data_IF_158748403890
#
_entry.id   IF_158748403890
#
_cell.length_a   1.000
_cell.length_b   1.000
_cell.length_c   1.000
_cell.angle_alpha   90.00
_cell.angle_beta   90.00
_cell.angle_gamma   90.00
#
_symmetry.space_group_name_H-M   'P 1'
#
loop_
_entity.id
_entity.type
_entity.pdbx_description
1 polymer ?
#
# COMPACT_ATOMS: atom_id res chain seq x y z
N UNK A 1 -1.61 -9.77 -38.14
CA UNK A 1 -0.56 -10.88 -37.97
C UNK A 1 -0.36 -11.17 -36.66
N UNK A 2 -1.18 -11.64 -35.57
CA UNK A 2 -0.59 -11.80 -34.22
C UNK A 2 0.63 -13.19 -34.54
N UNK A 3 1.44 -12.47 -34.49
CA UNK A 3 2.86 -13.95 -34.32
C UNK A 3 2.30 -14.70 -33.25
N UNK A 4 2.24 -15.99 -32.76
CA UNK A 4 1.58 -16.98 -32.39
C UNK A 4 3.05 -17.09 -30.82
N UNK A 5 2.24 -16.74 -29.92
CA UNK A 5 3.17 -16.81 -29.13
C UNK A 5 3.65 -17.53 -28.75
N UNK A 6 5.70 -17.52 -28.04
CA UNK A 6 6.18 -18.44 -28.07
C UNK A 6 5.86 -19.66 -26.54
N UNK A 7 4.58 -18.69 -25.72
CA UNK A 7 4.06 -19.52 -24.41
C UNK A 7 2.72 -19.22 -24.63
N UNK A 8 1.54 -20.33 -25.13
CA UNK A 8 0.56 -20.03 -25.31
C UNK A 8 -0.37 -20.57 -24.48
N UNK A 9 0.86 -21.52 -23.42
CA UNK A 9 0.00 -21.64 -22.58
C UNK A 9 0.02 -20.65 -21.09
N UNK A 10 0.82 -19.78 -21.34
CA UNK A 10 1.03 -18.63 -20.14
C UNK A 10 -0.68 -17.90 -20.36
N UNK A 11 -0.83 -17.77 -21.68
CA UNK A 11 -2.29 -16.74 -21.81
C UNK A 11 -3.08 -17.91 -21.15
N UNK A 12 -3.36 -18.76 -21.13
CA UNK A 12 -4.52 -19.62 -20.26
C UNK A 12 -4.19 -19.35 -18.54
N UNK A 13 -3.22 -19.33 -18.65
CA UNK A 13 -3.15 -19.27 -16.87
C UNK A 13 -3.03 -17.98 -16.34
N UNK A 14 -2.67 -17.12 -17.31
CA UNK A 14 -3.68 -15.54 -16.81
C UNK A 14 -4.45 -15.42 -16.90
N UNK A 15 -5.69 -16.10 -17.99
CA UNK A 15 -7.09 -16.36 -18.09
C UNK A 15 -7.57 -16.63 -16.83
N UNK A 16 -7.15 -17.49 -16.31
CA UNK A 16 -7.22 -18.72 -15.01
C UNK A 16 -7.24 -17.39 -14.03
N UNK A 17 -6.11 -16.77 -13.94
CA UNK A 17 -5.65 -15.69 -12.71
C UNK A 17 -6.66 -14.77 -12.53
N UNK A 18 -7.16 -14.03 -13.72
CA UNK A 18 -7.77 -13.55 -14.19
C UNK A 18 -9.25 -12.85 -13.90
N UNK A 19 -9.84 -14.55 -14.05
CA UNK A 19 -11.35 -14.97 -13.97
C UNK A 19 -11.03 -15.09 -11.98
N UNK A 20 -10.32 -15.57 -11.90
CA UNK A 20 -10.45 -15.69 -10.20
C UNK A 20 -10.04 -14.63 -9.34
N UNK A 21 -9.18 -13.69 -9.77
CA UNK A 21 -9.16 -12.24 -9.83
C UNK A 21 -10.46 -11.67 -9.53
N UNK A 22 -11.29 -11.73 -10.71
CA UNK A 22 -12.62 -11.32 -10.90
C UNK A 22 -13.42 -11.99 -9.46
N UNK A 23 -13.54 -13.18 -9.83
CA UNK A 23 -14.79 -13.72 -8.51
C UNK A 23 -13.85 -13.00 -7.28
N UNK A 24 -13.09 -13.11 -6.98
CA UNK A 24 -12.03 -12.69 -5.46
C UNK A 24 -12.46 -11.30 -5.47
N UNK A 25 -12.22 -9.99 -6.12
CA UNK A 25 -12.48 -8.76 -6.25
C UNK A 25 -14.17 -8.44 -5.90
N UNK A 26 -14.53 -9.45 -6.64
CA UNK A 26 -16.60 -9.20 -6.07
C UNK A 26 -16.74 -10.21 -4.84
N UNK A 27 -15.87 -11.19 -4.00
CA UNK A 27 -16.38 -11.48 -3.15
C UNK A 27 -15.75 -10.73 -1.70
N UNK A 28 -14.33 -9.99 -2.14
CA UNK A 28 -14.03 -8.40 -1.08
C UNK A 28 -14.49 -7.46 -0.96
N UNK A 29 -15.18 -6.67 -2.63
CA UNK A 29 -16.24 -5.95 -2.56
C UNK A 29 -17.65 -6.56 -1.55
N UNK A 30 -18.00 -7.27 -2.05
CA UNK A 30 -19.24 -7.84 -0.67
C UNK A 30 -19.08 -7.74 0.35
N UNK A 31 -18.01 -8.39 0.66
CA UNK A 31 -17.80 -8.66 2.31
C UNK A 31 -17.12 -7.01 3.11
N UNK A 32 -16.28 -6.40 2.07
CA UNK A 32 -16.20 -5.05 2.91
C UNK A 32 -17.10 -4.12 2.97
N UNK A 33 -17.62 -4.25 1.98
CA UNK A 33 -18.82 -2.86 1.89
C UNK A 33 -20.36 -3.39 2.50
N UNK A 34 -20.62 -4.40 3.21
CA UNK A 34 -21.67 -5.11 3.37
C UNK A 34 -21.34 -5.85 5.00
N UNK A 35 -20.78 -6.16 5.11
CA UNK A 35 -20.45 -7.07 6.49
C UNK A 35 -19.17 -6.38 7.54
N UNK A 36 -18.01 -5.92 6.89
CA UNK A 36 -16.92 -5.58 7.81
C UNK A 36 -16.87 -4.19 7.93
N UNK A 37 -17.06 -3.81 9.17
CA UNK A 37 -17.34 -2.91 9.82
C UNK A 37 -15.78 -1.69 9.76
N UNK A 38 -15.11 -1.93 8.73
CA UNK A 38 -13.30 -0.94 8.09
C UNK A 38 -14.14 0.53 7.85
N UNK A 39 -12.92 1.28 8.01
CA UNK A 39 -13.22 2.93 7.06
C UNK A 39 -13.37 2.45 5.62
N UNK A 40 -14.00 3.40 5.57
CA UNK A 40 -13.57 3.92 4.00
C UNK A 40 -12.93 3.64 3.29
N UNK A 41 -11.78 4.16 3.32
CA UNK A 41 -10.31 4.31 2.76
C UNK A 41 -10.24 2.83 2.68
N UNK A 42 -9.99 2.29 4.06
CA UNK A 42 -9.92 0.95 3.91
C UNK A 42 -10.40 -0.25 2.57
N UNK A 43 -11.60 0.38 2.57
CA UNK A 43 -12.70 -0.76 1.84
C UNK A 43 -11.76 -0.93 0.51
N UNK A 44 -11.72 0.51 0.51
CA UNK A 44 -11.21 0.96 -1.41
C UNK A 44 -9.70 0.31 -1.43
N UNK A 45 -9.02 0.19 -0.35
CA UNK A 45 -7.33 -0.49 -0.14
C UNK A 45 -7.86 -1.55 -0.92
N UNK A 46 -8.06 -2.60 0.05
CA UNK A 46 -8.62 -3.98 0.05
C UNK A 46 -9.23 -4.11 -1.32
N UNK A 47 -10.23 -3.22 -2.15
CA UNK A 47 -10.35 -3.48 -3.19
C UNK A 47 -9.61 -3.60 -4.31
N UNK A 48 -8.97 -2.33 -4.05
CA UNK A 48 -7.63 -2.09 -5.14
C UNK A 48 -6.55 -3.23 -5.20
N UNK A 49 -6.00 -3.80 -3.63
CA UNK A 49 -5.06 -4.95 -3.78
C UNK A 49 -5.43 -6.10 -4.36
N UNK A 50 -6.92 -6.63 -4.10
CA UNK A 50 -7.49 -7.25 -4.55
C UNK A 50 -7.49 -7.27 -5.89
N UNK A 51 -7.57 -6.81 -6.51
CA UNK A 51 -7.26 -6.16 -8.42
C UNK A 51 -6.46 -6.19 -8.55
N UNK A 52 -5.34 -5.84 -7.97
CA UNK A 52 -3.52 -6.29 -8.36
C UNK A 52 -3.42 -7.50 -8.03
N UNK A 53 -3.29 -8.13 -6.86
CA UNK A 53 -2.64 -9.21 -6.68
C UNK A 53 -3.76 -10.81 -6.23
N UNK A 54 -5.05 -10.40 -7.09
CA UNK A 54 -6.46 -11.49 -7.03
C UNK A 54 -6.20 -12.30 -5.95
N UNK A 55 -6.18 -13.92 -6.07
CA UNK A 55 -6.96 -14.43 -5.14
C UNK A 55 -5.59 -14.38 -3.69
N UNK A 56 -4.54 -14.41 -4.20
CA UNK A 56 -3.57 -14.44 -3.20
C UNK A 56 -4.15 -12.85 -1.98
N UNK A 57 -4.34 -12.00 -2.58
CA UNK A 57 -4.82 -10.53 -1.89
C UNK A 57 -6.23 -11.08 -1.23
N UNK A 58 -7.13 -11.71 -1.71
CA UNK A 58 -8.62 -12.10 -1.10
C UNK A 58 -8.05 -13.19 -0.10
N UNK A 59 -7.27 -14.07 -0.19
CA UNK A 59 -6.67 -14.87 0.85
C UNK A 59 -6.80 -14.15 2.42
N UNK A 60 -5.50 -13.03 1.73
CA UNK A 60 -4.90 -12.07 2.93
C UNK A 60 -5.94 -11.55 3.71
N UNK A 61 -7.26 -10.66 2.70
CA UNK A 61 -8.45 -10.34 3.48
C UNK A 61 -9.06 -11.25 4.59
N UNK A 62 -8.91 -12.24 4.03
CA UNK A 62 -9.90 -13.39 4.92
C UNK A 62 -8.88 -13.21 6.18
N UNK A 63 -7.85 -13.48 5.79
CA UNK A 63 -6.83 -14.41 7.23
C UNK A 63 -6.38 -12.95 8.03
N UNK A 64 -6.55 -11.73 7.84
CA UNK A 64 -6.23 -10.41 8.37
C UNK A 64 -7.19 -9.11 8.85
N UNK A 65 -8.32 -9.43 7.86
CA UNK A 65 -9.11 -8.10 7.91
C UNK A 65 -10.43 -8.94 8.19
N UNK A 66 -10.98 -9.72 7.66
CA UNK A 66 -12.41 -9.72 7.25
C UNK A 66 -12.66 -10.34 9.29
N UNK A 67 -14.29 -9.98 9.26
CA UNK A 67 -14.50 -9.89 10.86
C UNK A 67 -15.10 -11.60 10.83
N UNK A 68 -14.73 -12.26 12.06
CA UNK A 68 -14.63 -13.60 12.29
C UNK A 68 -15.69 -13.65 13.38
N UNK A 69 -17.20 -14.91 13.05
CA UNK A 69 -18.06 -15.22 13.04
C UNK A 69 -17.88 -15.08 14.79
N UNK A 70 -16.80 -15.46 15.47
CA UNK A 70 -16.74 -15.64 17.37
C UNK A 70 -16.02 -14.39 17.76
N UNK A 71 -15.43 -13.21 16.99
CA UNK A 71 -14.57 -12.60 17.70
C UNK A 71 -14.83 -11.24 17.10
N UNK A 72 -14.62 -9.77 17.82
CA UNK A 72 -15.12 -8.37 17.00
C UNK A 72 -13.89 -8.03 16.08
N UNK A 73 -14.12 -7.61 15.41
CA UNK A 73 -13.24 -7.17 14.20
C UNK A 73 -11.81 -6.59 14.70
N UNK A 74 -12.18 -5.68 15.58
CA UNK A 74 -11.31 -4.85 16.68
C UNK A 74 -9.73 -5.64 17.32
N UNK A 75 -10.53 -6.60 17.98
CA UNK A 75 -9.77 -7.91 18.72
C UNK A 75 -9.26 -8.42 17.55
N UNK A 76 -9.50 -8.67 16.36
CA UNK A 76 -9.45 -9.69 15.31
C UNK A 76 -8.13 -9.23 14.51
N UNK A 77 -8.24 -7.84 14.75
CA UNK A 77 -7.38 -7.21 13.63
C UNK A 77 -5.87 -6.25 14.59
N UNK A 78 -6.09 -6.58 16.23
CA UNK A 78 -5.00 -5.74 17.09
C UNK A 78 -3.57 -6.33 16.81
N UNK A 79 -3.65 -7.96 16.68
CA UNK A 79 -2.10 -8.22 16.47
C UNK A 79 -1.15 -7.71 15.35
N UNK A 80 0.27 -7.21 16.09
CA UNK A 80 1.02 -6.53 15.11
C UNK A 80 0.93 -6.59 13.67
N UNK A 81 1.07 -7.86 13.35
CA UNK A 81 1.49 -8.42 12.04
C UNK A 81 0.19 -7.95 11.29
N UNK A 82 -0.93 -7.60 11.63
CA UNK A 82 -2.24 -7.55 10.97
C UNK A 82 -2.26 -6.53 10.87
N UNK A 83 -2.03 -5.02 11.89
CA UNK A 83 -2.00 -4.21 11.88
C UNK A 83 -1.10 -3.35 10.61
N UNK A 84 0.30 -4.26 10.79
CA UNK A 84 1.14 -3.67 9.80
C UNK A 84 0.82 -4.69 8.30
N UNK A 85 0.02 -5.24 8.32
CA UNK A 85 -0.50 -6.09 6.91
C UNK A 85 -1.67 -5.15 6.06
N UNK A 86 -2.57 -3.81 7.15
CA UNK A 86 -3.64 -3.47 6.44
C UNK A 86 -2.61 -1.88 6.38
N UNK A 87 -1.94 -1.37 7.26
CA UNK A 87 -0.67 -0.65 6.68
C UNK A 87 -0.67 -0.87 5.48
N UNK A 88 0.45 -1.79 5.00
CA UNK A 88 0.87 -1.79 3.65
C UNK A 88 0.25 -2.11 2.61
N UNK A 89 -0.73 -2.73 3.11
CA UNK A 89 -1.93 -2.44 2.03
C UNK A 89 -2.31 -1.48 1.34
N UNK A 90 -2.67 -0.85 2.02
CA UNK A 90 -3.38 0.65 2.02
C UNK A 90 -2.02 1.89 1.46
N UNK A 91 -0.91 1.61 1.87
CA UNK A 91 0.15 1.93 0.88
C UNK A 91 0.25 2.05 -0.55
N UNK A 92 0.30 0.03 -0.78
CA UNK A 92 0.64 -0.58 -1.73
C UNK A 92 -0.64 -0.30 -3.03
N UNK A 93 -2.22 -0.26 -2.17
CA UNK A 93 -3.01 0.50 -2.78
C UNK A 93 -2.48 1.98 -4.02
N UNK A 94 -2.46 2.76 -3.01
CA UNK A 94 -1.73 4.25 -3.77
C UNK A 94 -1.07 3.53 -4.40
N UNK A 95 0.52 3.21 -4.27
CA UNK A 95 1.33 3.29 -4.92
C UNK A 95 1.60 2.78 -6.08
N UNK A 96 0.76 0.79 -5.97
CA UNK A 96 0.36 0.00 -7.25
C UNK A 96 -0.35 1.14 -8.59
N UNK A 97 -1.48 1.43 -7.72
CA UNK A 97 -2.03 2.73 -8.79
C UNK A 97 -1.42 3.70 -9.23
N UNK A 98 -0.66 4.36 -8.55
CA UNK A 98 0.64 5.68 -9.80
C UNK A 98 1.18 4.63 -10.33
N UNK A 99 2.10 3.53 -10.09
CA UNK A 99 2.72 2.70 -11.04
C UNK A 99 1.92 2.25 -12.18
N UNK A 100 1.15 1.32 -11.94
CA UNK A 100 0.23 1.26 -12.96
C UNK A 100 -0.45 2.17 -13.89
N UNK A 101 -0.80 3.19 -13.74
CA UNK A 101 -1.46 4.10 -14.35
C UNK A 101 -0.43 4.95 -15.20
N UNK A 102 1.11 5.33 -14.47
CA UNK A 102 2.36 5.68 -15.68
C UNK A 102 2.43 4.84 -16.21
N UNK A 103 2.86 3.76 -15.95
CA UNK A 103 3.20 2.54 -16.91
C UNK A 103 2.15 2.57 -18.04
N UNK A 104 0.57 2.45 -17.72
CA UNK A 104 0.05 2.07 -18.88
C UNK A 104 -0.06 3.42 -19.75
N UNK A 105 0.49 5.17 -19.30
CA UNK A 105 0.54 6.63 -19.72
C UNK A 105 1.83 6.19 -20.54
N UNK A 106 2.82 6.14 -20.02
CA UNK A 106 4.14 5.98 -20.57
C UNK A 106 4.32 4.67 -21.85
N UNK A 107 3.54 3.82 -21.69
CA UNK A 107 3.70 2.79 -22.76
C UNK A 107 2.56 3.03 -23.77
N UNK A 108 1.70 3.54 -23.60
CA UNK A 108 0.93 4.10 -24.95
C UNK A 108 1.30 5.54 -25.49
N UNK A 109 2.68 6.55 -24.84
CA UNK A 109 3.61 7.48 -25.70
C UNK A 109 4.65 6.80 -26.01
N UNK A 110 4.99 5.52 -25.60
CA UNK A 110 6.01 4.96 -26.40
C UNK A 110 7.32 5.38 -26.05
N UNK A 111 7.41 5.82 -24.71
CA UNK A 111 8.94 5.81 -24.05
C UNK A 111 9.56 4.60 -23.43
N UNK A 112 10.96 5.04 -23.48
CA UNK A 112 11.70 3.61 -23.41
C UNK A 112 11.90 3.56 -21.30
N UNK A 113 11.85 2.67 -21.00
CA UNK A 113 11.79 1.44 -19.89
C UNK A 113 12.36 2.59 -18.84
N UNK A 114 13.86 3.37 -18.91
CA UNK A 114 14.31 4.07 -18.19
C UNK A 114 13.32 5.37 -17.69
N UNK A 115 12.60 5.67 -18.64
CA UNK A 115 11.43 7.14 -18.51
C UNK A 115 10.34 6.01 -17.58
N UNK A 116 9.82 5.54 -17.90
CA UNK A 116 8.89 4.47 -17.74
C UNK A 116 9.10 4.70 -15.94
N UNK A 117 10.10 3.61 -15.64
CA UNK A 117 10.47 3.57 -14.35
C UNK A 117 10.38 4.84 -13.72
N UNK A 118 11.34 6.11 -14.09
CA UNK A 118 11.20 7.08 -13.27
C UNK A 118 9.87 7.38 -13.04
N UNK A 119 8.73 7.63 -14.05
CA UNK A 119 7.48 8.34 -13.75
C UNK A 119 6.76 7.23 -12.94
N UNK A 120 6.57 5.86 -13.15
CA UNK A 120 6.26 5.50 -12.39
C UNK A 120 6.55 5.29 -10.48
N UNK A 121 7.62 5.34 -10.70
CA UNK A 121 8.42 5.91 -9.07
C UNK A 121 7.67 7.47 -8.49
N UNK A 122 7.50 8.62 -9.54
CA UNK A 122 7.15 9.39 -9.16
C UNK A 122 5.66 9.45 -9.15
N UNK A 123 4.57 8.79 -10.23
CA UNK A 123 3.32 9.05 -9.56
C UNK A 123 2.79 7.46 -8.49
N UNK A 124 3.39 6.50 -8.42
CA UNK A 124 3.20 5.61 -7.45
C UNK A 124 3.64 6.29 -5.99
N UNK A 125 4.44 6.77 -5.81
CA UNK A 125 4.76 8.24 -4.66
C UNK A 125 4.16 8.97 -4.55
N UNK A 126 3.11 9.83 -5.44
CA UNK A 126 2.20 10.78 -5.51
C UNK A 126 0.72 10.37 -5.27
N UNK A 127 0.84 9.38 -5.81
CA UNK A 127 -0.77 9.01 -5.42
C UNK A 127 -0.88 7.86 -3.94
N UNK A 128 -0.13 7.17 -3.42
CA UNK A 128 0.69 7.15 -2.56
C UNK A 128 0.40 7.69 -1.17
N UNK A 129 0.97 9.09 -1.13
CA UNK A 129 1.01 10.02 -0.59
C UNK A 129 0.22 10.85 -0.48
N UNK A 130 -0.91 11.38 -1.57
CA UNK A 130 -1.51 12.55 -1.82
C UNK A 130 -2.90 11.80 -1.53
N UNK A 131 -3.12 10.57 -2.16
CA UNK A 131 -4.38 10.38 -2.15
C UNK A 131 -4.87 9.51 -1.07
N UNK A 132 -3.99 8.30 -0.70
CA UNK A 132 -4.13 7.36 0.27
C UNK A 132 -3.50 7.94 1.38
N UNK A 133 -2.58 7.98 1.61
CA UNK A 133 -1.53 8.65 3.09
C UNK A 133 -2.68 9.56 3.78
N UNK A 134 -2.69 10.94 2.68
CA UNK A 134 -2.68 12.40 3.29
C UNK A 134 -4.49 12.10 3.70
N UNK A 135 -5.18 11.86 2.73
CA UNK A 135 -6.49 11.53 3.00
C UNK A 135 -7.15 10.86 4.30
N UNK A 136 -6.45 9.46 4.44
CA UNK A 136 -6.57 8.59 5.20
C UNK A 136 -6.11 9.57 7.15
N UNK A 137 -5.00 10.15 6.66
CA UNK A 137 -4.36 10.82 7.97
C UNK A 137 -4.84 11.77 8.15
N UNK A 138 -6.03 12.51 7.62
CA UNK A 138 -6.12 14.18 7.76
C UNK A 138 -6.73 13.85 8.96
N UNK A 139 -7.81 13.48 9.30
CA UNK A 139 -8.73 13.31 9.90
C UNK A 139 -8.00 13.33 11.58
N UNK A 140 -6.87 12.19 11.66
CA UNK A 140 -6.03 11.90 12.90
C UNK A 140 -5.10 13.21 12.89
N UNK A 141 -4.69 13.43 11.29
CA UNK A 141 -3.57 15.08 11.51
C UNK A 141 -5.00 16.33 11.88
N UNK A 142 -5.89 16.12 13.35
CA UNK A 142 -6.84 17.27 13.07
C UNK A 142 -7.36 17.68 12.41
N UNK A 143 -7.72 17.27 11.13
CA UNK A 143 -8.42 17.93 10.19
C UNK A 143 -6.76 18.91 9.02
N UNK A 144 -6.29 18.97 9.32
CA UNK A 144 -5.75 19.35 8.70
C UNK A 144 -4.48 18.22 7.56
N UNK A 145 -4.83 18.72 6.18
CA UNK A 145 -4.01 17.91 5.04
C UNK A 145 -2.57 18.14 4.64
N UNK A 146 -2.39 19.29 5.12
CA UNK A 146 -0.95 19.48 4.99
C UNK A 146 -0.03 19.23 6.62
N UNK A 147 -0.29 19.10 7.70
CA UNK A 147 -0.10 18.07 8.59
C UNK A 147 -0.38 16.93 8.13
N UNK A 148 -0.92 16.23 7.95
CA UNK A 148 -1.18 14.72 7.41
C UNK A 148 -0.31 14.33 6.52
N UNK A 149 0.34 15.35 5.29
CA UNK A 149 1.36 14.84 4.30
C UNK A 149 2.66 14.65 4.82
N UNK A 150 2.89 16.16 5.82
CA UNK A 150 4.06 16.24 6.88
C UNK A 150 4.18 15.16 7.17
N UNK A 151 3.42 14.38 8.25
CA UNK A 151 3.44 13.10 8.37
C UNK A 151 3.66 12.10 8.21
N UNK A 152 3.52 11.82 6.92
CA UNK A 152 2.84 10.22 6.26
C UNK A 152 4.31 10.27 4.98
N UNK A 153 5.09 11.80 5.02
CA UNK A 153 6.18 11.58 3.95
C UNK A 153 7.07 10.67 3.49
N UNK A 154 7.68 10.53 5.84
CA UNK A 154 8.39 10.12 5.58
C UNK A 154 8.32 7.88 5.56
N UNK A 155 7.35 7.91 6.13
CA UNK A 155 7.03 6.85 6.57
C UNK A 155 6.50 6.22 5.12
N UNK A 156 6.10 6.91 4.15
CA UNK A 156 5.38 6.56 2.55
C UNK A 156 6.99 6.35 1.98
N UNK A 157 7.60 7.09 1.75
CA UNK A 157 8.86 7.31 0.87
C UNK A 157 9.74 5.85 1.68
N UNK A 158 9.89 5.67 2.43
CA UNK A 158 10.41 4.42 3.35
C UNK A 158 10.06 3.01 2.12
N UNK A 159 8.59 2.96 2.63
CA UNK A 159 8.03 1.53 2.19
C UNK A 159 7.95 2.00 0.22
N UNK A 160 7.65 2.99 -0.03
CA UNK A 160 7.76 3.09 -1.61
C UNK A 160 8.75 2.64 -2.02
N UNK A 161 10.48 2.77 -1.35
CA UNK A 161 11.90 2.35 -1.71
C UNK A 161 11.67 1.21 -1.95
N UNK A 162 10.73 0.05 -1.17
CA UNK A 162 10.68 -1.11 -0.66
C UNK A 162 10.00 -1.46 -1.94
N UNK A 163 8.65 -0.83 -2.03
CA UNK A 163 7.86 -1.64 -3.27
C UNK A 163 8.85 -1.45 -4.24
N UNK A 164 9.26 -0.26 -4.87
CA UNK A 164 10.10 -0.53 -6.05
C UNK A 164 11.16 -1.40 -6.27
N UNK A 165 11.89 -1.51 -4.63
CA UNK A 165 12.76 -2.77 -4.94
C UNK A 165 12.75 -3.89 -5.28
N UNK A 166 11.01 -4.20 -5.07
CA UNK A 166 10.48 -5.36 -5.57
C UNK A 166 10.05 -5.69 -6.98
N UNK A 167 9.26 -4.51 -7.25
CA UNK A 167 8.20 -4.05 -8.54
C UNK A 167 9.68 -4.10 -9.61
N UNK A 168 10.49 -3.39 -9.46
CA UNK A 168 11.54 -2.92 -10.89
C UNK A 168 11.87 -4.15 -11.13
N UNK A 169 12.91 -4.84 -10.30
CA UNK A 169 13.25 -6.06 -10.97
C UNK A 169 12.59 -7.18 -11.70
N UNK A 170 10.87 -7.13 -11.09
CA UNK A 170 10.18 -8.02 -11.84
C UNK A 170 9.59 -7.31 -13.18
N UNK A 171 9.09 -5.95 -12.97
CA UNK A 171 8.99 -5.40 -14.49
C UNK A 171 9.64 -5.76 -15.55
N UNK A 172 10.96 -4.84 -15.04
CA UNK A 172 12.35 -4.63 -15.91
C UNK A 172 12.66 -5.82 -16.81
N UNK A 173 12.64 -6.79 -16.20
CA UNK A 173 13.09 -8.75 -16.06
C UNK A 173 12.40 -9.07 -17.33
N UNK A 174 10.95 -9.08 -17.04
CA UNK A 174 9.90 -10.21 -17.69
C UNK A 174 9.73 -9.09 -18.80
N UNK A 175 9.24 -7.94 -19.17
CA UNK A 175 8.80 -7.02 -19.62
C UNK A 175 10.03 -7.02 -20.71
N UNK A 176 11.28 -6.96 -20.73
CA UNK A 176 12.43 -7.24 -21.83
C UNK A 176 12.51 -8.02 -22.32
N UNK A 177 11.76 -9.95 -21.82
CA UNK A 177 12.21 -11.07 -22.07
C UNK A 177 10.60 -11.20 -22.90
N UNK A 178 9.78 -10.44 -23.26
CA UNK A 178 8.34 -10.82 -23.34
C UNK A 178 7.86 -9.49 -23.97
N UNK A 179 7.85 -8.80 -25.15
CA UNK A 179 7.78 -8.03 -25.95
C UNK A 179 5.72 -7.96 -25.49
N UNK A 180 5.44 -8.74 -25.85
CA UNK A 180 3.67 -8.71 -25.84
C UNK A 180 3.43 -8.13 -24.61
N UNK A 181 4.22 -8.42 -23.65
CA UNK A 181 4.11 -7.13 -21.97
C UNK A 181 4.36 -6.11 -22.32
N UNK A 182 5.37 -5.57 -22.90
CA UNK A 182 5.37 -4.05 -23.11
C UNK A 182 4.16 -3.26 -23.78
N UNK A 183 3.39 -3.72 -24.16
CA UNK A 183 1.56 -2.89 -24.40
C UNK A 183 0.45 -3.30 -23.56
N UNK A 184 0.19 -1.92 -22.98
CA UNK A 184 -0.98 -1.75 -21.78
C UNK A 184 -2.44 -2.74 -22.79
N UNK A 185 -2.49 -3.01 -23.57
CA UNK A 185 -4.11 -3.60 -24.25
C UNK A 185 -3.50 -4.82 -24.49
N UNK A 186 -2.21 -5.51 -23.83
CA UNK A 186 -2.00 -7.35 -23.75
C UNK A 186 -2.08 -7.56 -22.37
N UNK A 187 -2.98 -9.12 -22.59
CA UNK A 187 -2.71 -9.49 -20.87
C UNK A 187 -1.72 -9.74 -20.09
N UNK A 188 -0.59 -10.03 -20.85
CA UNK A 188 0.62 -9.91 -20.48
C UNK A 188 1.25 -8.54 -19.70
N UNK A 189 0.95 -7.72 -19.98
CA UNK A 189 1.06 -6.45 -19.39
C UNK A 189 0.45 -6.53 -17.91
N UNK A 190 -0.76 -6.94 -17.86
CA UNK A 190 -1.51 -7.14 -16.75
C UNK A 190 -1.26 -7.95 -15.54
N UNK A 191 -0.66 -8.89 -16.45
CA UNK A 191 -0.04 -10.21 -15.50
C UNK A 191 1.08 -10.18 -14.87
N UNK A 192 2.30 -9.31 -15.63
CA UNK A 192 3.46 -9.01 -15.13
C UNK A 192 3.30 -7.67 -14.06
N UNK A 193 2.32 -7.03 -14.34
CA UNK A 193 2.04 -5.81 -13.26
C UNK A 193 1.52 -6.74 -12.00
N UNK A 194 0.75 -7.63 -11.91
CA UNK A 194 -0.17 -8.21 -10.86
C UNK A 194 1.20 -8.73 -9.91
N UNK A 195 1.91 -9.70 -10.77
CA UNK A 195 3.17 -10.57 -10.42
C UNK A 195 4.20 -9.20 -9.74
N UNK A 196 4.30 -8.15 -10.48
CA UNK A 196 5.28 -6.93 -9.44
C UNK A 196 4.93 -6.44 -8.44
N UNK A 197 3.71 -6.24 -8.50
CA UNK A 197 2.81 -5.56 -7.09
C UNK A 197 2.70 -6.47 -5.84
N UNK A 198 2.86 -8.33 -5.88
CA UNK A 198 2.68 -9.05 -5.35
C UNK A 198 4.14 -9.34 -4.49
N UNK A 199 4.75 -9.10 -5.60
CA UNK A 199 6.55 -9.19 -5.17
C UNK A 199 6.91 -8.10 -4.43
N UNK A 200 6.57 -6.60 -4.97
CA UNK A 200 6.74 -5.28 -4.24
C UNK A 200 5.96 -5.60 -2.79
N UNK A 201 4.69 -5.90 -2.90
CA UNK A 201 4.56 -6.06 -1.45
C UNK A 201 4.93 -6.65 -0.54
N UNK A 202 5.67 -8.10 -0.65
CA UNK A 202 6.58 -9.32 0.05
C UNK A 202 7.61 -8.32 0.63
N UNK A 203 8.30 -7.67 -0.56
CA UNK A 203 9.49 -7.13 0.19
C UNK A 203 9.18 -5.74 1.18
N UNK A 204 8.29 -5.03 0.60
CA UNK A 204 8.01 -3.81 1.57
C UNK A 204 6.93 -4.23 2.59
N UNK A 205 6.36 -5.10 3.22
CA UNK A 205 5.71 -5.63 4.33
C UNK A 205 6.39 -5.69 5.63
N UNK A 206 8.02 -5.89 5.96
CA UNK A 206 8.62 -5.93 6.68
C UNK A 206 9.23 -4.82 6.95
N UNK A 207 9.38 -4.29 5.99
CA UNK A 207 9.63 -1.93 6.44
C UNK A 207 7.93 -1.24 7.10
N UNK A 208 6.32 -1.95 6.47
CA UNK A 208 5.29 -1.26 7.31
C UNK A 208 5.87 -2.25 8.67
N UNK A 209 5.91 -3.33 8.60
CA UNK A 209 5.97 -4.01 10.00
C UNK A 209 6.49 -3.32 11.10
N UNK A 210 7.81 -2.67 10.55
CA UNK A 210 8.92 -2.02 11.31
C UNK A 210 8.03 -0.28 11.83
N UNK A 211 7.56 0.05 10.85
CA UNK A 211 7.19 1.48 10.74
C UNK A 211 5.74 1.42 11.55
N UNK A 212 5.01 0.86 11.62
CA UNK A 212 3.84 0.15 12.59
C UNK A 212 4.17 -0.13 13.75
N UNK A 213 5.30 -0.77 14.11
CA UNK A 213 5.71 -1.13 15.23
C UNK A 213 6.58 -0.31 16.08
N UNK A 214 7.17 1.15 15.70
CA UNK A 214 7.42 2.00 15.94
C UNK A 214 6.86 2.96 15.91
N UNK A 215 5.41 3.51 15.69
CA UNK A 215 4.22 4.13 16.02
C UNK A 215 4.75 5.18 15.13
N UNK A 216 5.56 5.32 13.42
CA UNK A 216 5.83 5.74 12.61
C UNK A 216 4.27 5.86 11.69
N UNK A 217 3.64 4.61 11.29
CA UNK A 217 2.98 4.18 10.64
C UNK A 217 1.50 4.00 11.33
N UNK A 218 0.02 3.91 11.12
CA UNK A 218 -0.98 3.11 11.82
C UNK A 218 -1.39 2.02 10.98
N UNK A 219 -1.95 1.19 11.51
CA UNK A 219 -2.81 -0.23 10.99
C UNK A 219 -4.01 -0.22 10.71
N UNK A 220 -4.88 -0.98 11.10
CA UNK A 220 -6.20 -1.43 10.96
C UNK A 220 -6.81 -0.35 11.84
N UNK A 221 -7.54 0.36 11.27
CA UNK A 221 -8.61 0.49 12.39
C UNK A 221 -10.35 0.62 11.81
N UNK A 222 -11.22 0.55 12.96
CA UNK A 222 -12.60 0.24 12.31
C UNK A 222 -13.55 1.98 12.74
N UNK A 223 -14.87 1.83 11.92
CA UNK A 223 -15.58 2.83 12.07
C UNK A 223 -16.12 2.40 13.73
N UNK A 224 -16.08 1.51 14.28
CA UNK A 224 -17.06 1.06 15.56
C UNK A 224 -16.20 2.01 16.76
N UNK A 225 -14.51 2.04 15.96
CA UNK A 225 -13.86 2.62 17.50
C UNK A 225 -12.91 4.00 16.65
N UNK A 226 -13.66 4.35 15.53
CA UNK A 226 -12.43 5.50 15.01
C UNK A 226 -13.95 5.81 14.39
N UNK A 227 -15.06 6.07 14.33
CA UNK A 227 -16.17 6.79 13.99
C UNK A 227 -15.98 6.87 12.08
N UNK A 228 -16.86 7.30 11.67
CA UNK A 228 -16.77 7.40 10.15
C UNK A 228 -15.89 8.06 9.82
N UNK A 229 -14.89 8.64 10.67
CA UNK A 229 -14.06 9.61 9.98
C UNK A 229 -12.65 9.53 11.05
N UNK A 230 -11.90 8.24 11.41
CA UNK A 230 -11.00 8.42 12.23
C UNK A 230 -10.24 8.80 13.47
N UNK A 231 -11.55 9.30 14.69
CA UNK A 231 -11.52 10.11 15.82
C UNK A 231 -11.74 8.41 16.58
N UNK A 232 -10.76 8.91 17.76
CA UNK A 232 -10.89 7.87 18.82
C UNK A 232 -12.07 8.65 19.95
N UNK A 233 -12.95 7.76 19.66
CA UNK A 233 -14.40 8.23 20.60
C UNK A 233 -13.91 7.84 21.84
N UNK A 234 -13.37 8.76 22.35
CA UNK A 234 -12.52 8.72 23.73
C UNK A 234 -13.68 7.35 24.51
N UNK A 235 -12.89 6.23 24.71
CA UNK A 235 -13.25 5.27 25.82
C UNK A 235 -12.27 4.85 26.34
N UNK A 236 -12.41 6.18 27.61
CA UNK A 236 -12.00 5.85 29.25
C UNK A 236 -12.13 7.65 29.84
N UNK A 237 -13.73 8.00 29.62
CA UNK A 237 -13.58 8.98 30.43
C UNK A 237 -15.10 8.05 31.22
N UNK A 238 -15.22 7.56 31.94
CA UNK A 238 -16.17 7.11 32.98
C UNK A 238 -15.26 5.83 34.22
N UNK A 239 -14.70 7.12 35.12
CA UNK A 239 -14.59 6.63 36.80
C UNK A 239 -14.08 8.08 37.12
N UNK A 240 -14.76 8.50 38.03
CA UNK A 240 -14.41 9.31 38.97
C UNK A 240 -13.99 11.03 38.99
N UNK A 241 -15.73 11.88 39.39
CA UNK A 241 -15.66 12.91 40.30
C UNK A 241 -15.00 13.85 39.76
N UNK A 242 -15.72 15.33 39.65
CA UNK A 242 -15.25 16.75 39.28
C UNK A 242 -14.57 17.59 40.43
N UNK A 243 -13.63 18.18 39.54
CA UNK A 243 -13.55 19.28 40.90
C UNK A 243 -12.73 20.53 39.87
N UNK A 244 -12.77 21.71 40.40
CA UNK A 244 -13.13 23.32 40.04
C UNK A 244 -11.69 23.68 39.30
N UNK A 245 -11.72 24.49 38.76
CA UNK A 245 -10.55 25.36 37.81
C UNK A 245 -9.10 25.64 38.07
N UNK A 246 -8.43 26.01 37.13
CA UNK A 246 -7.66 27.21 37.08
C UNK A 246 -6.81 27.07 35.77
N UNK A 247 -6.94 28.30 34.74
CA UNK A 247 -5.82 28.79 34.09
C UNK A 247 -4.51 28.00 33.07
N UNK A 248 -4.39 28.53 32.06
CA UNK A 248 -3.55 28.62 31.08
C UNK A 248 -2.93 27.53 30.21
N UNK A 249 -3.57 26.79 28.91
CA UNK A 249 -2.09 26.85 27.88
C UNK A 249 -3.07 26.25 26.71
N UNK A 250 -3.17 27.25 26.26
CA UNK A 250 -3.67 27.35 24.55
C UNK A 250 -2.12 27.47 23.79
N UNK A 251 -1.45 26.35 24.12
CA UNK A 251 -0.30 26.40 22.87
C UNK A 251 0.26 24.98 23.34
N UNK A 252 -0.70 23.71 23.65
CA UNK A 252 -0.46 22.33 23.44
C UNK A 252 -0.96 21.12 22.52
N UNK A 253 -1.09 21.56 21.61
CA UNK A 253 -1.80 20.97 20.28
C UNK A 253 -1.36 20.80 19.33
N UNK A 254 0.21 20.82 19.70
CA UNK A 254 1.08 20.53 18.50
C UNK A 254 1.95 19.39 19.11
N UNK A 255 2.72 19.25 20.51
CA UNK A 255 3.02 18.38 20.32
C UNK A 255 2.85 16.60 21.06
N UNK A 256 1.13 16.60 21.22
CA UNK A 256 0.76 14.98 21.67
C UNK A 256 1.16 13.99 20.59
N UNK A 257 1.56 14.66 19.15
CA UNK A 257 1.59 13.64 18.17
C UNK A 257 3.08 13.13 17.84
N UNK A 258 3.82 13.68 17.91
CA UNK A 258 5.45 13.50 18.48
C UNK A 258 5.80 12.66 19.49
N UNK A 259 5.29 13.23 20.37
CA UNK A 259 4.99 12.37 21.58
C UNK A 259 4.71 11.02 21.80
N UNK A 260 4.51 10.06 21.02
CA UNK A 260 3.70 8.75 19.97
C UNK A 260 4.76 8.18 19.41
N UNK A 261 5.47 8.67 18.50
CA UNK A 261 7.26 8.03 17.51
C UNK A 261 8.19 7.43 18.44
N UNK A 262 8.34 6.25 19.10
CA UNK A 262 9.48 5.55 20.15
C UNK A 262 10.71 5.25 18.90
N UNK A 263 10.88 5.96 17.92
CA UNK A 263 11.64 5.85 16.91
C UNK A 263 13.17 7.06 17.03
N UNK A 264 13.95 6.85 17.17
CA UNK A 264 15.11 8.02 17.32
C UNK A 264 15.55 8.36 15.72
N UNK A 265 16.22 9.56 15.49
CA UNK A 265 16.63 9.88 14.59
C UNK A 265 17.87 9.42 13.72
N UNK A 266 18.56 8.16 14.65
CA UNK A 266 19.47 7.12 13.94
C UNK A 266 18.78 6.22 13.58
N UNK A 267 17.56 5.43 13.98
CA UNK A 267 16.83 4.71 13.64
C UNK A 267 15.80 4.66 12.09
N UNK A 268 15.46 6.15 11.87
CA UNK A 268 15.67 6.87 10.86
C UNK A 268 16.57 7.04 9.78
N UNK A 269 17.54 7.22 9.97
CA UNK A 269 18.74 7.18 9.44
C UNK A 269 18.94 5.64 8.60
N UNK A 270 18.85 5.30 9.49
CA UNK A 270 19.57 3.64 9.37
C UNK A 270 18.23 3.07 8.85
N UNK A 271 16.95 2.76 8.57
CA UNK A 271 16.37 2.80 8.13
C UNK A 271 16.53 3.28 6.76
N UNK A 272 16.37 4.82 6.46
CA UNK A 272 16.43 5.37 4.73
C UNK A 272 17.54 4.38 4.45
N UNK A 273 18.82 4.39 5.03
CA UNK A 273 19.93 4.04 4.24
C UNK A 273 19.73 2.21 3.93
N UNK A 274 18.79 1.34 4.49
CA UNK A 274 18.76 -0.11 4.05
C UNK A 274 17.70 0.27 2.89
N UNK A 275 16.35 0.94 3.21
CA UNK A 275 15.60 1.03 2.18
C UNK A 275 16.29 1.71 0.50
N UNK A 276 17.07 2.43 0.49
CA UNK A 276 17.92 2.82 -0.59
C UNK A 276 18.77 1.74 -0.83
N UNK A 277 19.63 1.00 -0.25
CA UNK A 277 20.08 -0.38 -0.69
C UNK A 277 19.30 -1.16 -1.29
N UNK A 278 18.08 -1.45 -0.70
CA UNK A 278 16.97 -2.03 -1.19
C UNK A 278 16.85 -1.77 -2.47
N UNK A 279 16.15 -0.52 -2.79
CA UNK A 279 16.13 -0.10 -3.99
C UNK A 279 17.24 -0.08 -5.42
N UNK A 280 18.48 0.29 -4.51
CA UNK A 280 19.72 0.10 -6.01
C UNK A 280 19.75 -1.26 -6.04
N UNK A 281 19.83 -2.52 -5.02
CA UNK A 281 19.56 -3.41 -5.37
C UNK A 281 18.38 -4.28 -6.29
N UNK A 282 17.43 -3.67 -6.26
CA UNK A 282 16.83 -3.77 -7.09
C UNK A 282 16.68 -3.32 -8.86
N UNK A 283 17.39 -2.46 -8.62
CA UNK A 283 17.80 -1.48 -9.80
C UNK A 283 19.19 -2.23 -10.41
N UNK A 284 19.84 -2.80 -9.89
CA UNK A 284 21.00 -3.61 -10.13
C UNK A 284 20.41 -4.91 -11.11
N UNK A 285 19.93 -5.70 -10.30
CA UNK A 285 19.28 -6.75 -10.64
C UNK A 285 18.45 -6.32 -11.98
N UNK A 286 17.14 -5.63 -12.00
CA UNK A 286 16.79 -5.20 -13.42
C UNK A 286 18.29 -4.63 -14.61
N UNK A 287 19.19 -4.20 -14.44
CA UNK A 287 20.06 -3.96 -14.84
C UNK A 287 20.77 -4.88 -15.73
N UNK A 288 21.37 -6.18 -14.35
CA UNK A 288 21.87 -7.09 -14.94
C UNK A 288 21.04 -8.10 -16.00
N UNK A 289 19.57 -8.41 -15.64
CA UNK A 289 18.62 -9.34 -16.08
C UNK A 289 17.83 -8.61 -17.25
N UNK A 290 17.77 -7.24 -17.40
CA UNK A 290 16.49 -6.22 -18.33
C UNK A 290 17.81 -5.86 -18.92
N UNK A 291 16.88 -4.66 -20.06
CA UNK A 291 16.83 -3.95 -20.82
C UNK A 291 16.55 -2.58 -20.54
N UNK A 292 17.34 -1.68 -20.50
CA UNK A 292 16.53 -0.06 -20.48
C UNK A 292 16.07 0.82 -21.34
N UNK A 293 16.48 0.37 -22.51
CA UNK A 293 16.47 1.05 -23.65
C UNK A 293 15.62 0.96 -24.57
N UNK A 294 14.40 -0.23 -24.56
CA UNK A 294 13.84 -1.08 -25.16
C UNK A 294 11.79 -0.24 -25.17
#
# INVERSE_FOLDING_TARGET
MTMPSPAPWLDAVLIGWFVLTALSVAYVAWDAFTRNPELRVMKWGWLLVTLYGGPIMAAAYVLSCQEPANERHEDFVRPLWKQAFGSAIHCMAGDATGVIAAAAITTALGLPMWQDVIAEYVFGFAFGLLIFQALFMRDMAGGSYWGALRMSFIPEWLSMNAVMAGMIPTMVVLMSRDMAAMHASSLRFWGVMSLATLVGFAVAYPINLWLVGVRLKHGMGTVRALGHGGHEVGADRQSATPMPDMGHDAMAGMSGMAAGARVTGPQIAAMTVLTLIMLGAGIIVATLFGRWAM
#
